data_IF_763829395842
#
_entry.id   IF_763829395842
#
_cell.length_a   1.000
_cell.length_b   1.000
_cell.length_c   1.000
_cell.angle_alpha   90.00
_cell.angle_beta   90.00
_cell.angle_gamma   90.00
#
_symmetry.space_group_name_H-M   'P 1'
#
loop_
_entity.id
_entity.type
_entity.pdbx_description
1 polymer ?
#
# COMPACT_ATOMS: atom_id res chain seq x y z
N UNK A 1 -7.01 10.86 42.54
CA UNK A 1 -8.06 12.47 41.90
C UNK A 1 -9.53 11.44 42.26
N UNK A 2 -11.02 11.88 42.37
CA UNK A 2 -12.49 11.62 41.83
C UNK A 2 -12.63 11.39 40.56
N UNK A 3 -12.55 10.81 39.89
CA UNK A 3 -13.50 10.07 38.53
C UNK A 3 -14.43 9.90 38.44
N UNK A 4 -15.46 10.91 38.88
CA UNK A 4 -16.74 10.93 39.04
C UNK A 4 -17.56 11.03 37.30
N UNK A 5 -18.51 10.04 37.36
CA UNK A 5 -19.17 9.76 36.40
C UNK A 5 -19.81 10.89 35.42
N UNK A 6 -19.84 12.14 35.98
CA UNK A 6 -20.21 13.55 35.16
C UNK A 6 -19.30 14.35 34.33
N UNK A 7 -17.95 14.31 35.07
CA UNK A 7 -16.71 14.39 34.21
C UNK A 7 -16.36 13.71 32.44
N UNK A 8 -17.23 12.54 32.39
CA UNK A 8 -16.99 11.86 31.19
C UNK A 8 -17.83 12.77 30.27
N UNK A 9 -19.14 12.73 30.76
CA UNK A 9 -19.60 13.64 29.54
C UNK A 9 -19.30 14.86 29.26
N UNK A 10 -19.09 15.79 30.36
CA UNK A 10 -17.97 17.21 30.09
C UNK A 10 -16.89 17.20 28.91
N UNK A 11 -16.13 15.89 29.10
CA UNK A 11 -14.99 15.57 28.61
C UNK A 11 -15.64 15.56 26.84
N UNK A 12 -16.71 14.32 26.48
CA UNK A 12 -16.84 14.58 25.42
C UNK A 12 -17.26 15.58 24.87
N UNK A 13 -17.92 16.92 25.73
CA UNK A 13 -18.29 18.09 24.98
C UNK A 13 -17.15 19.03 25.06
N UNK A 14 -16.15 19.07 25.88
CA UNK A 14 -14.62 19.87 25.72
C UNK A 14 -14.18 19.49 24.52
N UNK A 15 -13.94 18.24 23.81
CA UNK A 15 -12.97 17.55 23.37
C UNK A 15 -13.41 17.92 21.74
N UNK A 16 -15.17 18.37 21.35
CA UNK A 16 -15.78 18.96 20.58
C UNK A 16 -15.52 19.68 19.72
N UNK A 17 -14.71 19.59 18.13
CA UNK A 17 -14.35 20.81 17.64
C UNK A 17 -12.90 20.83 18.56
N UNK A 18 -12.08 20.60 19.32
CA UNK A 18 -11.00 20.98 19.79
C UNK A 18 -9.80 20.37 19.26
N UNK A 19 -8.84 20.67 18.21
CA UNK A 19 -7.87 19.72 17.80
C UNK A 19 -6.86 19.64 18.66
N UNK A 20 -6.01 18.56 18.69
CA UNK A 20 -4.73 18.12 19.24
C UNK A 20 -3.77 17.70 18.26
N UNK A 21 -2.47 18.07 18.49
CA UNK A 21 -1.21 17.59 17.36
C UNK A 21 -0.84 16.67 18.23
N UNK A 22 -0.99 15.71 17.41
CA UNK A 22 0.49 14.27 17.35
C UNK A 22 1.75 14.95 17.09
N UNK A 23 3.01 14.36 17.90
CA UNK A 23 4.00 14.41 17.22
C UNK A 23 5.18 12.67 17.56
N UNK A 24 5.69 12.58 16.65
CA UNK A 24 6.67 11.22 16.73
C UNK A 24 8.17 11.89 16.50
N UNK A 25 9.01 11.84 17.63
CA UNK A 25 10.50 12.49 17.28
C UNK A 25 11.30 11.17 16.66
N UNK A 26 12.28 11.50 16.49
CA UNK A 26 12.85 12.73 15.69
C UNK A 26 12.02 13.35 14.59
N UNK A 27 11.52 14.77 14.82
CA UNK A 27 10.64 15.11 13.57
C UNK A 27 11.64 15.90 12.58
N UNK A 28 11.75 14.91 11.55
CA UNK A 28 12.46 15.26 10.56
C UNK A 28 11.85 16.27 9.50
N UNK A 29 10.58 16.17 9.19
CA UNK A 29 9.65 17.45 8.36
C UNK A 29 8.33 17.66 9.14
N UNK A 30 7.58 18.50 8.11
CA UNK A 30 6.81 19.07 8.52
C UNK A 30 5.47 18.11 9.13
N UNK A 31 5.09 17.00 8.28
CA UNK A 31 4.37 15.98 8.69
C UNK A 31 4.64 15.57 9.81
N UNK A 32 5.77 15.50 10.43
CA UNK A 32 5.88 14.60 11.58
C UNK A 32 4.81 15.39 12.99
N UNK A 33 4.22 16.07 12.25
CA UNK A 33 3.62 16.94 13.47
C UNK A 33 2.20 17.32 12.84
N UNK A 34 1.00 16.58 13.25
CA UNK A 34 -0.45 16.64 12.45
C UNK A 34 -1.20 17.28 13.03
N UNK A 35 -2.64 17.85 12.93
CA UNK A 35 -3.60 17.62 14.03
C UNK A 35 -4.86 16.84 13.35
N UNK A 36 -5.41 16.58 14.75
CA UNK A 36 -6.20 15.11 14.68
C UNK A 36 -7.68 16.09 15.62
N UNK A 37 -8.69 15.53 15.39
CA UNK A 37 -9.79 15.59 16.58
C UNK A 37 -9.68 14.35 16.73
N UNK A 38 -9.85 14.43 18.33
CA UNK A 38 -9.78 13.38 19.19
C UNK A 38 -11.26 12.52 19.05
N UNK A 39 -10.94 11.32 19.29
CA UNK A 39 -12.09 10.77 19.67
C UNK A 39 -11.82 9.80 20.76
N UNK A 40 -12.40 10.13 22.13
CA UNK A 40 -12.38 9.32 23.66
C UNK A 40 -12.32 7.64 23.31
N UNK A 41 -11.68 7.20 23.97
CA UNK A 41 -11.50 5.44 23.82
C UNK A 41 -11.14 5.20 24.98
N UNK A 42 -11.62 4.04 25.50
CA UNK A 42 -11.02 3.21 26.27
C UNK A 42 -9.82 2.90 26.32
N UNK A 43 -9.04 2.72 27.52
CA UNK A 43 -7.35 2.37 27.46
C UNK A 43 -6.53 2.94 27.62
N UNK A 44 -5.41 3.01 27.43
CA UNK A 44 -4.09 3.77 27.93
C UNK A 44 -3.04 3.85 26.26
N UNK A 45 -3.69 3.74 25.46
CA UNK A 45 -2.79 3.62 24.16
C UNK A 45 -3.77 4.49 23.27
N UNK A 46 -2.82 5.12 22.04
CA UNK A 46 -3.01 6.38 21.55
C UNK A 46 -3.61 5.61 20.24
N UNK A 47 -4.69 5.81 19.64
CA UNK A 47 -5.01 5.10 17.83
C UNK A 47 -4.52 6.06 16.50
N UNK A 48 -4.21 5.87 15.86
CA UNK A 48 -3.71 6.74 14.79
C UNK A 48 -3.97 5.83 14.04
N UNK A 49 -4.33 6.76 12.58
CA UNK A 49 -4.79 6.62 11.71
C UNK A 49 -3.58 5.64 10.25
N UNK A 50 -3.54 4.51 9.90
CA UNK A 50 -2.65 3.82 9.53
C UNK A 50 -2.42 4.60 7.84
N UNK A 51 -3.01 5.27 7.51
CA UNK A 51 -2.54 6.27 5.95
C UNK A 51 -1.33 7.06 6.45
N UNK A 52 -1.43 7.87 8.09
CA UNK A 52 -0.83 8.60 8.29
C UNK A 52 0.75 8.38 9.07
N UNK A 53 0.92 6.63 9.28
CA UNK A 53 2.17 6.66 10.16
C UNK A 53 3.62 6.35 9.31
N UNK A 54 3.36 6.46 7.65
CA UNK A 54 4.18 6.60 6.64
C UNK A 54 4.89 8.46 6.89
N UNK A 55 4.27 9.37 7.31
CA UNK A 55 4.86 10.65 7.52
C UNK A 55 5.21 10.53 8.62
N UNK A 56 4.56 9.58 10.07
CA UNK A 56 5.23 9.64 11.19
C UNK A 56 6.63 9.04 11.26
N UNK A 57 6.70 8.29 10.06
CA UNK A 57 8.02 6.86 10.06
C UNK A 57 7.49 6.22 11.51
N UNK A 58 6.22 5.68 11.49
CA UNK A 58 5.70 5.48 13.23
C UNK A 58 5.93 3.76 12.28
N UNK A 59 5.80 2.98 13.41
CA UNK A 59 5.52 1.07 13.67
C UNK A 59 4.80 1.29 14.82
N UNK A 60 4.32 -0.01 15.22
CA UNK A 60 3.09 -0.52 15.97
C UNK A 60 4.13 -1.48 17.06
N UNK A 61 5.45 -1.81 17.25
CA UNK A 61 6.35 -2.43 17.94
C UNK A 61 6.81 -1.84 19.33
N UNK A 62 6.12 -0.42 19.62
CA UNK A 62 6.62 0.08 21.07
C UNK A 62 6.53 1.52 21.28
N UNK A 63 6.37 2.36 19.66
CA UNK A 63 6.84 3.89 19.89
C UNK A 63 5.66 4.32 20.14
N UNK A 64 6.11 5.60 20.82
CA UNK A 64 5.16 6.40 21.49
C UNK A 64 5.44 7.79 20.93
N UNK A 65 4.39 8.31 20.94
CA UNK A 65 3.24 9.67 20.09
C UNK A 65 3.04 10.97 21.42
N UNK A 66 3.88 11.99 21.46
CA UNK A 66 3.69 13.15 22.53
C UNK A 66 2.01 13.96 21.77
N UNK A 67 1.39 13.99 22.72
CA UNK A 67 -0.16 14.84 22.42
C UNK A 67 0.12 16.40 22.78
N UNK A 68 -0.21 17.38 21.60
CA UNK A 68 -0.17 18.87 22.50
C UNK A 68 -1.47 19.33 22.26
N UNK A 69 -1.86 20.34 23.07
CA UNK A 69 -3.18 20.61 23.26
C UNK A 69 -2.89 22.37 22.77
N UNK A 70 -3.61 22.87 21.48
CA UNK A 70 -3.30 24.53 21.14
C UNK A 70 -4.51 25.00 22.11
N UNK A 71 -3.98 25.61 22.85
CA UNK A 71 -5.35 26.55 24.18
C UNK A 71 -5.44 27.87 23.43
N UNK A 72 -4.88 28.68 22.61
CA UNK A 72 -5.13 29.91 21.59
C UNK A 72 -6.12 29.75 20.66
N UNK A 73 -7.20 30.63 20.68
CA UNK A 73 -8.14 30.40 19.03
C UNK A 73 -7.39 30.61 18.02
N UNK A 74 -6.32 31.57 17.56
CA UNK A 74 -5.37 31.41 16.69
C UNK A 74 -4.89 30.14 16.30
N UNK A 75 -4.61 29.26 16.87
CA UNK A 75 -3.69 28.10 17.09
C UNK A 75 -4.54 26.94 16.68
N UNK A 76 -5.82 26.90 17.56
CA UNK A 76 -6.90 26.30 17.27
C UNK A 76 -7.21 26.28 15.73
N UNK A 77 -7.12 27.78 15.29
CA UNK A 77 -7.36 28.03 13.77
C UNK A 77 -6.59 27.42 13.01
N UNK A 78 -5.25 27.09 13.30
CA UNK A 78 -3.92 27.06 12.93
C UNK A 78 -4.08 25.74 12.54
N UNK A 79 -4.24 25.04 13.99
CA UNK A 79 -4.22 23.31 13.67
C UNK A 79 -4.80 22.87 12.68
N UNK A 80 -6.76 23.79 12.62
CA UNK A 80 -7.63 23.05 12.04
C UNK A 80 -7.55 23.44 10.84
N UNK A 81 -6.83 24.33 9.78
CA UNK A 81 -7.01 24.65 8.51
C UNK A 81 -5.59 24.55 8.14
N UNK A 82 -4.34 24.17 8.99
CA UNK A 82 -3.21 24.10 8.30
C UNK A 82 -2.67 22.56 8.45
N UNK A 83 -3.05 22.50 9.66
CA UNK A 83 -1.85 21.22 10.05
C UNK A 83 -2.67 19.86 10.15
N UNK A 84 -4.12 19.86 10.12
CA UNK A 84 -5.23 18.59 9.86
C UNK A 84 -5.08 17.57 8.60
N UNK A 85 -4.61 16.18 9.30
CA UNK A 85 -3.98 15.39 8.40
C UNK A 85 -4.59 15.41 7.24
N UNK A 86 -6.17 15.50 6.85
CA UNK A 86 -6.54 15.64 6.33
C UNK A 86 -6.42 17.03 4.79
N UNK A 87 -5.73 17.50 5.15
CA UNK A 87 -4.77 19.28 4.37
C UNK A 87 -3.46 18.15 4.26
N UNK A 88 -3.03 17.00 4.54
CA UNK A 88 -1.43 17.23 4.22
C UNK A 88 -1.45 15.80 3.68
N UNK A 89 -1.96 15.35 2.73
CA UNK A 89 -1.92 14.73 2.04
C UNK A 89 -1.19 13.87 1.23
N UNK A 90 -0.29 15.41 0.71
CA UNK A 90 0.94 15.47 -0.05
C UNK A 90 2.14 15.51 0.45
N UNK A 91 3.66 15.16 0.12
CA UNK A 91 4.66 15.31 0.64
C UNK A 91 5.13 16.91 -0.25
N UNK A 92 5.88 17.88 0.57
CA UNK A 92 5.78 19.29 0.24
C UNK A 92 7.02 19.20 -0.43
N UNK A 93 7.82 18.28 -0.73
CA UNK A 93 8.99 18.62 -1.18
C UNK A 93 9.14 17.66 -2.56
N UNK A 94 8.20 16.85 -3.07
CA UNK A 94 8.02 16.09 -4.15
C UNK A 94 7.19 16.06 -4.74
N UNK A 95 5.79 16.96 -4.10
CA UNK A 95 4.26 16.48 -4.43
C UNK A 95 3.74 15.48 -4.90
N UNK A 96 4.23 13.84 -4.45
CA UNK A 96 3.84 12.89 -4.37
C UNK A 96 2.94 12.75 -3.43
N UNK A 97 1.99 12.03 -3.74
CA UNK A 97 0.96 11.06 -2.25
C UNK A 97 1.71 10.65 -1.11
N UNK A 98 1.73 11.16 0.23
CA UNK A 98 2.23 10.81 0.98
C UNK A 98 1.76 9.93 2.10
N UNK A 99 0.24 9.73 1.56
CA UNK A 99 -0.27 9.17 2.53
C UNK A 99 -0.96 7.48 1.69
N UNK A 100 -0.08 7.35 0.44
CA UNK A 100 -0.08 6.19 -0.57
C UNK A 100 -0.06 4.80 0.87
N UNK A 101 -1.36 4.23 0.44
CA UNK A 101 -1.04 2.60 1.51
C UNK A 101 0.54 2.06 1.30
N UNK A 102 0.86 1.41 2.61
CA UNK A 102 1.43 0.43 2.41
C UNK A 102 1.32 -1.30 2.85
N UNK A 103 2.05 -2.04 2.88
CA UNK A 103 1.82 -3.06 3.17
C UNK A 103 0.37 -3.55 3.03
N UNK A 104 -0.17 -4.17 4.09
CA UNK A 104 -1.73 -5.36 4.14
C UNK A 104 -2.83 -4.46 2.79
N UNK A 105 -2.73 -3.28 3.25
CA UNK A 105 -3.70 -2.61 1.78
C UNK A 105 -3.46 -2.46 0.68
N UNK A 106 -1.96 -2.11 0.71
CA UNK A 106 -1.12 -2.77 -0.89
C UNK A 106 -1.47 -4.38 -1.41
N UNK A 107 -1.18 -4.84 -0.34
CA UNK A 107 -1.38 -6.38 -0.80
C UNK A 107 -2.62 -7.36 -1.41
N UNK A 108 -3.86 -6.23 -0.18
CA UNK A 108 -5.57 -6.38 -0.81
C UNK A 108 -5.57 -6.30 -2.00
N UNK A 109 -5.46 -4.65 -2.02
CA UNK A 109 -5.74 -3.95 -3.23
C UNK A 109 -4.69 -5.17 -4.96
N UNK A 110 -3.66 -5.22 -4.36
CA UNK A 110 -2.93 -6.03 -5.41
C UNK A 110 -3.47 -7.62 -6.10
N UNK A 111 -3.91 -7.89 -4.56
CA UNK A 111 -4.86 -9.44 -4.74
C UNK A 111 -5.91 -9.36 -5.68
N UNK A 112 -6.65 -8.35 -5.39
CA UNK A 112 -8.52 -7.65 -5.87
C UNK A 112 -8.10 -8.07 -7.18
N UNK A 113 -7.10 -6.83 -7.57
CA UNK A 113 -6.97 -6.66 -8.89
C UNK A 113 -5.64 -7.37 -9.95
N UNK A 114 -5.25 -8.66 -9.39
CA UNK A 114 -4.55 -9.49 -10.11
C UNK A 114 -4.98 -10.15 -11.56
N UNK A 115 -3.92 -10.59 -12.39
CA UNK A 115 -4.19 -11.08 -13.22
C UNK A 115 -4.93 -12.14 -13.21
N UNK A 116 -5.95 -12.58 -14.01
CA UNK A 116 -6.70 -14.03 -14.00
C UNK A 116 -5.18 -15.29 -13.91
N UNK A 117 -5.58 -16.20 -12.82
CA UNK A 117 -4.40 -17.41 -12.99
C UNK A 117 -5.04 -18.22 -14.18
N UNK A 118 -4.20 -18.50 -15.22
CA UNK A 118 -4.05 -19.02 -16.35
C UNK A 118 -4.24 -18.82 -17.65
N UNK A 119 -3.81 -19.38 -18.66
CA UNK A 119 -4.32 -18.83 -19.99
C UNK A 119 -5.70 -19.31 -20.20
N UNK A 120 -6.63 -17.98 -20.18
CA UNK A 120 -7.61 -18.02 -20.49
C UNK A 120 -7.88 -18.32 -22.19
N UNK A 121 -8.86 -19.59 -22.57
CA UNK A 121 -9.02 -20.36 -23.63
C UNK A 121 -9.56 -19.01 -24.71
N UNK A 122 -8.39 -18.43 -25.98
CA UNK A 122 -9.39 -17.59 -26.60
C UNK A 122 -10.50 -18.12 -27.62
N UNK A 123 -11.35 -18.04 -27.22
CA UNK A 123 -12.90 -18.07 -28.13
C UNK A 123 -13.69 -18.40 -26.68
N UNK A 124 -13.07 -18.52 -25.27
CA UNK A 124 -14.23 -18.77 -24.21
C UNK A 124 -15.58 -17.72 -24.15
N UNK A 125 -16.64 -17.65 -24.41
CA UNK A 125 -17.56 -17.08 -23.52
C UNK A 125 -17.76 -16.45 -22.70
N UNK A 126 -17.50 -15.45 -22.36
CA UNK A 126 -17.20 -14.98 -20.76
C UNK A 126 -18.87 -14.29 -20.47
N UNK A 127 -19.17 -14.76 -19.37
CA UNK A 127 -20.75 -13.49 -18.77
C UNK A 127 -20.36 -12.29 -18.96
N UNK A 128 -21.36 -11.94 -19.26
CA UNK A 128 -21.75 -10.15 -19.55
C UNK A 128 -22.59 -10.00 -18.21
N UNK A 129 -21.73 -9.00 -17.60
CA UNK A 129 -22.08 -8.65 -16.82
C UNK A 129 -23.39 -6.96 -17.06
N UNK A 130 -23.83 -6.26 -16.54
CA UNK A 130 -24.93 -5.05 -16.40
C UNK A 130 -24.19 -3.72 -15.87
N UNK A 131 -23.76 -4.06 -14.28
CA UNK A 131 -23.22 -3.32 -13.47
C UNK A 131 -22.74 -3.67 -12.62
N UNK A 132 -22.18 -3.37 -12.13
CA UNK A 132 -21.06 -3.52 -10.75
C UNK A 132 -21.92 -4.61 -9.46
N UNK A 133 -23.30 -3.97 -9.30
CA UNK A 133 -24.23 -4.76 -8.20
C UNK A 133 -24.06 -5.95 -8.86
N UNK A 134 -24.46 -6.06 -9.69
CA UNK A 134 -24.71 -7.65 -10.23
C UNK A 134 -23.42 -8.51 -10.35
N UNK A 135 -22.08 -7.80 -10.35
CA UNK A 135 -20.66 -8.80 -10.19
C UNK A 135 -20.89 -9.24 -8.57
N UNK A 136 -21.09 -8.09 -8.06
CA UNK A 136 -20.90 -8.36 -6.40
C UNK A 136 -22.17 -9.48 -6.64
N UNK A 137 -23.05 -9.57 -6.28
CA UNK A 137 -24.15 -10.59 -6.53
C UNK A 137 -23.77 -12.00 -6.81
N UNK A 138 -23.29 -11.82 -7.59
CA UNK A 138 -22.62 -13.10 -8.56
C UNK A 138 -20.93 -13.47 -7.61
N UNK A 139 -20.63 -12.84 -7.21
CA UNK A 139 -19.32 -12.90 -6.06
C UNK A 139 -20.25 -13.47 -4.79
N UNK A 140 -21.10 -12.95 -4.38
CA UNK A 140 -21.43 -13.34 -2.95
C UNK A 140 -22.57 -14.68 -3.44
N UNK A 141 -22.92 -14.85 -4.23
CA UNK A 141 -23.68 -16.64 -5.07
C UNK A 141 -23.05 -17.10 -5.17
N UNK A 142 -21.43 -16.83 -5.24
CA UNK A 142 -20.12 -17.53 -5.18
C UNK A 142 -20.23 -18.34 -6.72
N UNK A 143 -20.81 -17.75 -8.03
CA UNK A 143 -20.91 -18.35 -9.26
C UNK A 143 -19.60 -17.35 -9.77
N UNK A 144 -19.13 -16.49 -9.60
CA UNK A 144 -17.65 -16.00 -10.30
C UNK A 144 -16.78 -15.48 -8.96
N UNK A 145 -15.45 -15.95 -9.33
CA UNK A 145 -14.58 -15.85 -8.13
C UNK A 145 -13.87 -14.00 -8.43
N UNK A 146 -13.11 -13.60 -7.47
CA UNK A 146 -12.38 -12.26 -7.69
C UNK A 146 -11.34 -12.31 -8.80
N UNK A 147 -10.82 -13.47 -9.54
CA UNK A 147 -10.07 -13.34 -10.66
C UNK A 147 -10.49 -13.86 -11.79
N UNK A 148 -11.77 -14.67 -11.50
CA UNK A 148 -12.30 -14.93 -13.00
C UNK A 148 -12.92 -13.48 -14.03
N UNK A 149 -12.59 -14.03 -15.42
CA UNK A 149 -12.47 -12.83 -16.62
C UNK A 149 -13.99 -12.71 -16.67
N UNK A 150 -14.27 -11.57 -16.89
CA UNK A 150 -15.43 -11.17 -17.16
C UNK A 150 -15.60 -10.42 -18.10
N UNK A 151 -17.00 -9.91 -19.00
CA UNK A 151 -17.27 -8.57 -19.42
C UNK A 151 -18.36 -7.93 -18.69
N UNK A 152 -18.02 -6.35 -18.68
CA UNK A 152 -19.24 -5.48 -18.18
C UNK A 152 -19.29 -4.42 -19.03
N UNK A 153 -20.74 -4.37 -19.21
CA UNK A 153 -20.73 -2.68 -19.67
C UNK A 153 -20.08 -1.73 -19.55
N UNK A 154 -19.54 -0.79 -20.22
CA UNK A 154 -18.09 -0.18 -19.92
C UNK A 154 -18.90 1.33 -19.17
N UNK A 155 -18.38 1.52 -17.61
CA UNK A 155 -18.92 2.45 -17.62
C UNK A 155 -18.32 4.19 -17.57
N UNK A 156 -17.39 4.21 -18.55
CA UNK A 156 -16.49 4.69 -19.03
C UNK A 156 -16.98 5.01 -20.88
N UNK A 157 -18.00 4.68 -21.36
CA UNK A 157 -18.35 4.70 -22.88
C UNK A 157 -18.92 5.90 -23.40
N UNK A 158 -18.69 6.67 -24.04
CA UNK A 158 -18.82 7.83 -24.65
C UNK A 158 -18.23 9.05 -23.42
N UNK A 159 -17.53 8.85 -22.48
CA UNK A 159 -17.15 9.95 -21.52
C UNK A 159 -15.12 9.76 -21.86
N UNK A 160 -14.71 10.58 -21.80
CA UNK A 160 -13.29 10.85 -21.46
C UNK A 160 -12.40 10.80 -20.27
N UNK A 161 -12.46 9.74 -20.13
CA UNK A 161 -11.79 9.55 -18.20
C UNK A 161 -10.11 9.25 -18.21
N UNK A 162 -9.55 8.90 -17.38
CA UNK A 162 -7.58 9.16 -17.22
C UNK A 162 -8.00 7.62 -17.73
N UNK A 163 -8.08 6.68 -17.31
CA UNK A 163 -7.71 5.06 -16.80
C UNK A 163 -8.78 4.22 -18.04
N UNK A 164 -10.16 5.32 -18.23
CA UNK A 164 -11.60 4.85 -18.76
C UNK A 164 -11.14 4.31 -20.61
N UNK A 165 -12.11 3.27 -21.22
CA UNK A 165 -11.75 3.53 -22.52
C UNK A 165 -13.18 4.44 -23.07
N UNK A 166 -13.69 5.38 -23.90
CA UNK A 166 -14.47 5.79 -24.40
C UNK A 166 -15.16 5.35 -25.37
N UNK A 167 -14.61 4.71 -26.36
CA UNK A 167 -14.80 3.95 -27.48
C UNK A 167 -15.70 2.56 -27.09
N UNK A 168 -15.67 2.02 -26.35
CA UNK A 168 -15.87 0.24 -25.99
C UNK A 168 -17.14 0.11 -25.64
N UNK A 169 -18.43 -0.85 -25.86
CA UNK A 169 -19.57 -0.77 -24.96
C UNK A 169 -19.35 -2.02 -24.00
N UNK A 170 -18.69 -2.17 -24.42
CA UNK A 170 -18.13 -3.57 -23.09
C UNK A 170 -16.73 -3.68 -23.05
N UNK A 171 -16.08 -4.25 -21.56
CA UNK A 171 -14.95 -4.09 -21.31
C UNK A 171 -15.05 -5.63 -21.07
N UNK A 172 -13.75 -6.20 -21.21
CA UNK A 172 -12.98 -7.37 -20.12
C UNK A 172 -12.54 -6.71 -19.01
N UNK A 173 -12.71 -7.74 -17.92
CA UNK A 173 -11.90 -7.45 -16.45
C UNK A 173 -12.14 -8.78 -15.88
N UNK A 174 -11.69 -8.59 -14.48
CA UNK A 174 -11.58 -9.21 -13.64
C UNK A 174 -13.07 -9.08 -12.86
N UNK A 175 -13.74 -10.00 -11.66
CA UNK A 175 -14.48 -9.51 -11.00
C UNK A 175 -14.14 -8.67 -9.76
N UNK A 176 -12.66 -8.57 -9.69
CA UNK A 176 -12.18 -8.00 -8.25
C UNK A 176 -11.80 -5.92 -8.49
N UNK A 177 -11.51 -6.42 -10.20
CA UNK A 177 -11.66 -4.92 -10.97
C UNK A 177 -12.86 -4.46 -10.65
N UNK A 178 -13.49 -4.96 -10.50
CA UNK A 178 -15.13 -4.11 -10.80
C UNK A 178 -15.17 -3.13 -9.32
N UNK A 179 -14.87 -4.36 -8.68
CA UNK A 179 -15.39 -3.69 -6.98
C UNK A 179 -14.13 -2.73 -6.47
N UNK A 180 -12.52 -2.74 -6.98
CA UNK A 180 -11.78 -2.00 -6.88
C UNK A 180 -11.88 -0.36 -7.66
N UNK A 181 -12.72 -0.55 -8.53
CA UNK A 181 -13.01 0.59 -9.41
C UNK A 181 -14.10 1.60 -8.55
N UNK A 182 -15.20 0.67 -7.64
CA UNK A 182 -16.33 1.36 -7.14
C UNK A 182 -16.17 2.32 -5.92
N UNK A 183 -14.66 2.37 -5.92
CA UNK A 183 -14.18 3.12 -4.59
C UNK A 183 -13.72 4.78 -5.19
N UNK A 184 -13.62 4.46 -6.64
CA UNK A 184 -12.71 5.35 -7.16
C UNK A 184 -13.84 6.49 -7.78
N UNK A 185 -13.56 8.02 -7.66
CA UNK A 185 -14.51 9.07 -8.68
C UNK A 185 -14.55 8.16 -9.95
N UNK A 186 -15.90 8.57 -10.63
CA UNK A 186 -16.61 8.36 -11.94
C UNK A 186 -15.37 8.92 -13.02
N UNK A 187 -15.14 9.74 -12.44
CA UNK A 187 -14.44 11.25 -13.56
C UNK A 187 -12.91 11.19 -13.84
N UNK A 188 -12.14 9.52 -12.84
CA UNK A 188 -10.94 8.85 -13.15
C UNK A 188 -10.89 7.76 -13.76
N UNK A 189 -12.09 7.53 -13.90
CA UNK A 189 -12.35 6.28 -14.92
C UNK A 189 -11.82 4.89 -14.67
N UNK A 190 -12.27 3.88 -15.32
CA UNK A 190 -12.01 2.34 -15.16
C UNK A 190 -10.70 1.95 -15.12
N UNK A 191 -9.92 1.67 -14.22
CA UNK A 191 -8.68 1.12 -13.91
C UNK A 191 -8.43 -0.55 -13.97
N UNK A 192 -8.26 -0.88 -15.59
CA UNK A 192 -8.11 -2.03 -15.46
C UNK A 192 -6.66 -2.91 -15.50
N UNK A 193 -6.41 -2.58 -14.66
CA UNK A 193 -4.54 -3.14 -14.50
C UNK A 193 -4.48 -3.71 -13.02
N UNK A 194 -2.94 -4.42 -12.82
CA UNK A 194 -3.29 -5.10 -11.23
C UNK A 194 -2.07 -3.47 -10.29
N UNK A 195 -3.10 -3.51 -9.12
CA UNK A 195 -2.99 -2.11 -8.60
C UNK A 195 -1.63 -2.41 -7.69
N UNK A 196 -0.61 -1.69 -8.33
CA UNK A 196 0.46 -1.98 -6.55
C UNK A 196 0.82 -0.87 -6.47
N UNK A 197 1.68 -0.68 -5.45
CA UNK A 197 2.19 0.44 -4.82
C UNK A 197 2.18 2.10 -5.44
N UNK A 198 2.84 1.51 -6.74
CA UNK A 198 3.35 2.90 -7.59
C UNK A 198 1.93 2.76 -8.60
N UNK A 199 1.66 1.89 -8.57
CA UNK A 199 -0.01 2.21 -9.03
C UNK A 199 -1.14 3.15 -8.66
N UNK A 200 -0.60 2.69 -7.29
CA UNK A 200 -2.18 3.58 -6.38
C UNK A 200 -2.01 4.62 -5.80
N UNK A 201 -0.36 5.17 -5.86
CA UNK A 201 0.21 6.34 -6.06
C UNK A 201 -0.08 7.18 -6.94
N UNK A 202 0.11 6.56 -8.08
CA UNK A 202 -0.77 7.79 -9.18
C UNK A 202 -2.24 7.68 -9.65
N UNK A 203 -3.26 6.36 -8.82
CA UNK A 203 -4.84 6.72 -9.03
C UNK A 203 -4.86 7.79 -8.23
N UNK A 204 -4.23 7.89 -6.80
CA UNK A 204 -4.86 9.11 -5.89
C UNK A 204 -3.86 10.48 -6.39
N UNK A 205 -3.07 10.40 -7.14
CA UNK A 205 -2.62 11.59 -7.48
C UNK A 205 -3.62 12.29 -8.48
N UNK A 206 -4.11 11.51 -9.36
CA UNK A 206 -4.98 11.62 -10.22
C UNK A 206 -6.33 12.04 -10.06
N UNK A 207 -6.64 11.32 -8.69
CA UNK A 207 -8.14 11.51 -7.75
C UNK A 207 -8.39 12.85 -7.51
N UNK A 208 -7.21 13.21 -6.54
CA UNK A 208 -6.34 14.22 -6.04
C UNK A 208 -7.09 16.00 -7.81
N UNK A 209 -6.41 15.38 -8.21
CA UNK A 209 -6.26 16.36 -9.63
C UNK A 209 -8.09 17.07 -10.07
N UNK A 210 -8.42 15.88 -10.07
CA UNK A 210 -9.92 15.56 -11.04
C UNK A 210 -11.26 16.21 -10.19
N UNK A 211 -11.16 15.11 -8.94
CA UNK A 211 -12.28 15.14 -7.48
C UNK A 211 -11.99 16.14 -7.05
N UNK A 212 -10.55 16.63 -6.50
CA UNK A 212 -10.34 17.82 -5.35
C UNK A 212 -9.88 17.02 -3.95
N UNK A 213 -9.07 17.77 -3.03
CA UNK A 213 -9.50 17.45 -1.81
C UNK A 213 -10.53 16.36 -0.85
N UNK A 214 -11.62 16.86 -1.09
CA UNK A 214 -12.67 16.52 0.21
C UNK A 214 -12.62 15.13 -0.52
N UNK A 215 -13.12 14.88 -1.79
CA UNK A 215 -13.27 13.58 -2.23
C UNK A 215 -12.47 12.37 -2.57
N UNK A 216 -10.81 13.54 -2.61
CA UNK A 216 -9.80 12.42 -2.18
C UNK A 216 -9.78 11.72 -0.86
N UNK A 217 -10.11 12.44 0.19
CA UNK A 217 -9.79 11.88 1.21
C UNK A 217 -10.87 11.15 1.94
N UNK A 218 -12.07 11.08 1.24
CA UNK A 218 -13.60 9.89 1.36
C UNK A 218 -12.82 8.63 0.91
N UNK A 219 -12.26 8.73 -0.41
CA UNK A 219 -11.52 7.81 -0.99
C UNK A 219 -10.63 7.05 -0.62
N UNK A 220 -9.54 7.52 0.14
CA UNK A 220 -8.55 6.85 0.68
C UNK A 220 -9.14 6.21 1.73
N UNK A 221 -9.82 6.61 2.76
CA UNK A 221 -10.78 5.68 3.92
C UNK A 221 -11.55 4.55 3.18
N UNK A 222 -12.50 5.08 2.17
CA UNK A 222 -12.84 3.56 1.21
C UNK A 222 -11.64 2.35 1.11
N UNK A 223 -10.54 2.83 0.52
CA UNK A 223 -9.60 2.62 -0.18
C UNK A 223 -8.60 2.00 0.90
N UNK A 224 -8.52 2.24 1.87
CA UNK A 224 -8.00 1.52 3.34
C UNK A 224 -8.88 0.34 3.61
N UNK A 225 -10.32 0.63 4.00
CA UNK A 225 -11.38 -0.32 4.01
C UNK A 225 -11.53 -2.00 3.74
N UNK A 226 -11.53 -1.19 2.17
CA UNK A 226 -11.12 -2.16 0.76
C UNK A 226 -9.77 -3.32 1.69
N UNK A 227 -9.17 -2.27 1.28
CA UNK A 227 -7.58 -2.97 1.61
C UNK A 227 -7.49 -3.81 2.50
N UNK A 228 -7.47 -3.32 3.58
CA UNK A 228 -7.89 -4.46 4.56
C UNK A 228 -8.62 -5.59 4.99
N UNK A 229 -9.63 -5.48 3.96
CA UNK A 229 -10.73 -6.26 4.20
C UNK A 229 -10.55 -7.45 2.86
N UNK A 230 -9.62 -7.18 1.88
CA UNK A 230 -9.24 -8.18 0.71
C UNK A 230 -7.48 -8.98 0.99
N UNK A 231 -7.32 -8.48 1.71
CA UNK A 231 -6.30 -8.77 2.81
C UNK A 231 -6.00 -10.04 3.34
N UNK A 232 -7.43 -10.00 4.29
CA UNK A 232 -7.96 -10.85 5.10
C UNK A 232 -8.39 -11.48 4.03
N UNK A 233 -9.38 -11.58 2.95
CA UNK A 233 -9.77 -12.57 2.28
C UNK A 233 -8.59 -13.25 1.30
N UNK A 234 -7.69 -12.77 0.79
CA UNK A 234 -6.67 -13.40 0.35
C UNK A 234 -6.00 -14.46 1.16
N UNK A 235 -6.11 -14.35 2.09
CA UNK A 235 -5.67 -15.72 2.82
C UNK A 235 -4.20 -16.02 2.76
N UNK A 236 -3.21 -14.65 2.72
CA UNK A 236 -2.09 -15.00 2.52
C UNK A 236 -1.03 -15.73 3.62
N UNK A 237 -0.01 -16.36 3.62
CA UNK A 237 0.49 -17.00 5.07
C UNK A 237 1.54 -17.10 4.28
N UNK A 238 2.89 -17.00 5.25
CA UNK A 238 3.87 -17.63 4.74
C UNK A 238 4.52 -18.87 5.44
N UNK A 239 4.55 -19.89 4.35
CA UNK A 239 4.95 -21.11 5.36
C UNK A 239 6.50 -21.59 4.59
N UNK A 240 7.25 -22.32 5.48
CA UNK A 240 8.58 -22.83 4.72
C UNK A 240 8.49 -23.43 3.65
N UNK A 241 7.82 -23.88 2.90
CA UNK A 241 7.44 -24.63 2.05
C UNK A 241 7.16 -23.34 0.61
N UNK A 242 7.21 -21.81 0.97
CA UNK A 242 6.70 -21.13 -0.20
C UNK A 242 8.51 -20.92 0.04
N UNK A 243 9.26 -20.81 0.52
CA UNK A 243 10.58 -20.55 0.39
C UNK A 243 11.10 -21.83 -0.46
N UNK A 244 11.20 -21.57 -2.12
CA UNK A 244 11.75 -22.60 -3.11
C UNK A 244 13.11 -22.33 -2.96
N UNK A 245 14.12 -23.25 -2.53
CA UNK A 245 14.84 -22.79 -3.07
C UNK A 245 15.67 -23.61 -4.60
N UNK A 246 16.48 -22.27 -5.57
CA UNK A 246 16.64 -23.00 -6.64
C UNK A 246 17.58 -24.21 -6.94
N UNK A 247 17.54 -24.96 -7.47
CA UNK A 247 18.10 -26.47 -7.95
C UNK A 247 19.71 -26.20 -8.27
N UNK A 248 19.60 -24.94 -8.59
CA UNK A 248 21.38 -24.21 -9.45
C UNK A 248 22.53 -24.31 -7.99
N UNK A 249 21.49 -23.61 -7.10
CA UNK A 249 22.18 -22.93 -5.83
C UNK A 249 23.69 -24.15 -5.64
N UNK A 250 23.30 -25.44 -5.48
CA UNK A 250 24.48 -26.27 -5.11
C UNK A 250 25.52 -25.98 -6.15
N UNK A 251 25.27 -26.57 -7.63
CA UNK A 251 26.03 -26.13 -8.62
C UNK A 251 27.11 -24.86 -8.52
N UNK A 252 26.25 -23.65 -8.64
CA UNK A 252 27.19 -22.04 -7.98
C UNK A 252 28.30 -22.46 -7.02
N UNK A 253 27.62 -22.65 -5.87
CA UNK A 253 28.26 -23.01 -4.08
C UNK A 253 29.74 -23.90 -5.24
N UNK A 254 29.31 -24.69 -5.51
CA UNK A 254 30.82 -25.63 -6.05
C UNK A 254 31.75 -25.10 -6.96
N UNK A 255 31.22 -24.15 -7.93
CA UNK A 255 31.55 -23.21 -9.21
C UNK A 255 32.67 -22.64 -7.92
N UNK A 256 31.78 -21.80 -6.85
CA UNK A 256 32.48 -20.72 -6.23
C UNK A 256 33.69 -21.36 -5.61
N UNK A 257 33.84 -22.59 -4.51
CA UNK A 257 34.36 -23.33 -4.28
C UNK A 257 36.15 -23.65 -5.29
N UNK A 258 35.47 -23.52 -6.05
CA UNK A 258 36.54 -24.19 -6.85
C UNK A 258 37.36 -23.09 -7.62
N UNK A 259 36.68 -21.77 -8.05
CA UNK A 259 37.45 -21.28 -8.14
C UNK A 259 38.12 -20.11 -6.49
N UNK A 260 37.74 -20.72 -5.70
CA UNK A 260 38.36 -19.93 -4.37
C UNK A 260 39.76 -20.68 -4.62
N UNK A 261 39.46 -21.90 -4.69
CA UNK A 261 40.92 -23.02 -4.05
C UNK A 261 42.01 -22.85 -5.10
N UNK A 262 41.18 -22.12 -5.96
CA UNK A 262 42.63 -21.93 -7.06
C UNK A 262 43.11 -20.34 -7.20
N UNK A 263 42.48 -19.42 -6.24
CA UNK A 263 42.96 -17.97 -5.65
C UNK A 263 43.50 -18.39 -4.27
N UNK A 264 43.33 -19.15 -3.57
CA UNK A 264 44.35 -19.45 -2.47
C UNK A 264 45.32 -20.78 -2.93
N UNK A 265 45.53 -21.15 -4.20
CA UNK A 265 46.72 -21.83 -4.67
C UNK A 265 47.91 -20.96 -5.27
N UNK A 266 46.86 -20.12 -5.82
CA UNK A 266 47.83 -18.78 -6.30
C UNK A 266 48.28 -17.67 -5.27
N UNK A 267 48.37 -17.76 -3.98
CA UNK A 267 48.23 -16.75 -2.90
C UNK A 267 49.82 -17.55 -2.66
N UNK A 268 49.38 -18.96 -1.97
CA UNK A 268 50.30 -20.22 -1.44
C UNK A 268 51.82 -20.14 -2.61
N UNK A 269 51.50 -20.32 -3.59
CA UNK A 269 52.46 -20.34 -4.62
C UNK A 269 53.26 -18.59 -4.64
N UNK A 270 52.59 -17.58 -4.24
CA UNK A 270 53.27 -16.06 -4.33
C UNK A 270 52.91 -15.36 -5.61
N UNK A 271 52.15 -16.00 -6.20
CA UNK A 271 51.79 -15.33 -7.34
C UNK A 271 50.62 -13.73 -6.81
N UNK A 272 49.81 -14.00 -5.88
CA UNK A 272 49.30 -13.05 -5.72
C UNK A 272 49.52 -12.21 -4.43
N UNK A 273 49.14 -11.14 -4.00
CA UNK A 273 49.10 -10.62 -2.78
C UNK A 273 48.13 -11.21 -1.88
N UNK A 274 48.02 -10.55 -0.68
CA UNK A 274 46.92 -10.99 0.56
C UNK A 274 45.44 -10.22 0.40
N UNK A 275 46.16 -8.61 -0.26
CA UNK A 275 44.91 -7.84 -0.92
C UNK A 275 44.23 -8.32 -2.05
N UNK A 276 45.05 -8.87 -2.66
CA UNK A 276 44.03 -8.93 -4.11
C UNK A 276 43.69 -10.48 -3.72
N UNK A 277 43.83 -11.58 -2.90
CA UNK A 277 43.84 -12.64 -2.64
C UNK A 277 41.65 -12.37 -1.85
N UNK A 278 42.12 -11.46 -1.12
CA UNK A 278 40.98 -10.91 -0.31
C UNK A 278 39.57 -10.39 -1.55
N UNK A 279 40.27 -9.57 -2.34
CA UNK A 279 38.79 -8.78 -3.53
C UNK A 279 38.56 -10.28 -3.97
N UNK A 280 39.15 -10.95 -5.20
CA UNK A 280 39.05 -11.78 -5.40
C UNK A 280 38.42 -12.85 -4.86
N UNK A 281 38.61 -13.16 -3.63
CA UNK A 281 37.53 -13.83 -3.00
C UNK A 281 35.99 -13.49 -2.90
N UNK A 282 36.33 -11.92 -2.58
CA UNK A 282 34.89 -11.09 -2.57
C UNK A 282 34.21 -10.87 -3.95
N UNK A 283 34.64 -10.57 -4.61
CA UNK A 283 34.19 -10.76 -6.19
C UNK A 283 33.40 -11.53 -6.64
N UNK A 284 34.28 -13.38 -6.24
CA UNK A 284 33.20 -14.47 -6.65
C UNK A 284 32.18 -14.59 -5.87
N UNK A 285 32.41 -14.58 -4.34
CA UNK A 285 31.27 -14.70 -3.55
C UNK A 285 30.13 -13.73 -3.96
N UNK A 286 30.46 -12.37 -4.03
CA UNK A 286 29.52 -11.22 -5.09
C UNK A 286 28.87 -12.04 -6.46
N UNK A 287 29.36 -12.40 -6.97
CA UNK A 287 28.91 -12.86 -8.39
C UNK A 287 28.50 -14.23 -8.58
N UNK A 288 28.55 -15.42 -7.38
CA UNK A 288 27.47 -16.69 -7.21
C UNK A 288 26.48 -15.86 -6.33
N UNK A 289 26.59 -14.82 -5.34
CA UNK A 289 25.42 -14.30 -4.99
C UNK A 289 24.41 -13.55 -5.48
N UNK A 290 25.08 -13.49 -7.01
CA UNK A 290 24.21 -12.56 -8.43
C UNK A 290 23.40 -13.40 -8.77
N UNK A 291 24.47 -14.38 -9.18
CA UNK A 291 23.77 -15.56 -9.87
C UNK A 291 22.83 -16.36 -9.04
N UNK A 292 22.95 -16.94 -8.00
CA UNK A 292 21.81 -17.43 -7.60
C UNK A 292 20.88 -16.58 -7.25
N UNK A 293 20.72 -15.77 -7.07
CA UNK A 293 19.68 -14.60 -6.91
C UNK A 293 18.59 -14.18 -8.16
N UNK A 294 19.68 -14.40 -9.25
CA UNK A 294 18.99 -14.41 -10.39
C UNK A 294 18.12 -15.67 -11.17
N UNK A 295 17.95 -16.62 -10.25
CA UNK A 295 17.62 -18.13 -10.41
C UNK A 295 16.36 -18.30 -9.62
N UNK A 296 16.14 -17.17 -8.20
CA UNK A 296 15.51 -17.06 -7.44
C UNK A 296 14.35 -16.56 -8.36
#
# INVERSE_FOLDING_TARGET
ERQTPEVWDILDEVTKGHPVLLNRAPTLHRLSIQAFEPQLIEGEAIRIHPLVCTAYNADFDGDQMAVHVPLSVEAQMEARMLMLAPNNIFSPSSGKPITTPSQDITLGCYYLTQNPRGVGKDGQRLSLFSDAAEVEFAMAERSIRTHDRIRIKNPDFGQQTIYGNAEAKTIETTAGRVVFNEIWPEQVGFFNKPAGKKQLSDIIWRCYQIAGPAETVATLDKLKELGFSEATKAGISIGISDMIIPKEKQTELENAYKQIRQVEQQYRKGIITDGERYNKIVDIWTHAGDEISSVM
#
